data_IF_504598692914
#
_entry.id   IF_504598692914
#
_cell.length_a   1.000
_cell.length_b   1.000
_cell.length_c   1.000
_cell.angle_alpha   90.00
_cell.angle_beta   90.00
_cell.angle_gamma   90.00
#
_symmetry.space_group_name_H-M   'P 1'
#
loop_
_entity.id
_entity.type
_entity.pdbx_description
1 polymer ?
#
# COMPACT_ATOMS: atom_id res chain seq x y z
N UNK A 1 -7.33 -3.06 -10.79
CA UNK A 1 -6.42 -2.29 -11.30
C UNK A 1 -7.05 -1.53 -12.62
N UNK A 2 -7.85 -1.74 -13.21
CA UNK A 2 -8.70 -0.65 -14.56
C UNK A 2 -9.15 0.71 -13.89
N UNK A 3 -9.89 0.60 -13.06
CA UNK A 3 -11.19 1.83 -12.19
C UNK A 3 -9.98 2.65 -11.90
N UNK A 4 -8.41 2.07 -10.93
CA UNK A 4 -7.71 3.31 -10.97
C UNK A 4 -6.57 3.42 -11.96
N UNK A 5 -6.33 2.69 -13.36
CA UNK A 5 -5.79 3.51 -14.24
C UNK A 5 -6.78 4.52 -15.29
N UNK A 6 -8.55 3.96 -15.31
CA UNK A 6 -8.88 4.82 -15.96
C UNK A 6 -9.06 6.17 -15.23
N UNK A 7 -9.27 6.03 -13.86
CA UNK A 7 -9.17 7.41 -12.73
C UNK A 7 -8.22 8.29 -12.95
N UNK A 8 -7.13 7.94 -13.41
CA UNK A 8 -5.37 8.43 -13.71
C UNK A 8 -5.62 9.01 -15.01
N UNK A 9 -5.81 8.50 -15.71
CA UNK A 9 -5.80 8.85 -17.56
C UNK A 9 -6.96 9.71 -17.55
N UNK A 10 -7.97 10.00 -16.36
CA UNK A 10 -8.49 10.81 -16.53
C UNK A 10 -8.44 12.38 -15.98
N UNK A 11 -7.72 12.01 -15.48
CA UNK A 11 -6.54 13.31 -14.99
C UNK A 11 -6.40 13.30 -13.10
N UNK A 12 -6.87 12.53 -12.48
CA UNK A 12 -6.89 12.21 -11.00
C UNK A 12 -5.65 11.96 -10.45
N UNK A 13 -5.63 12.20 -9.42
CA UNK A 13 -5.19 11.24 -8.20
C UNK A 13 -5.93 10.46 -7.63
N UNK A 14 -4.98 9.65 -7.32
CA UNK A 14 -6.13 8.44 -6.73
C UNK A 14 -5.10 8.24 -5.53
N UNK A 15 -6.21 7.71 -4.35
CA UNK A 15 -6.19 7.11 -2.99
C UNK A 15 -6.35 5.79 -3.25
N UNK A 16 -5.71 4.35 -3.14
CA UNK A 16 -6.17 3.40 -3.53
C UNK A 16 -5.80 2.52 -2.11
N UNK A 17 -6.42 1.78 -1.52
CA UNK A 17 -6.86 0.75 -0.26
C UNK A 17 -6.06 -0.64 -0.82
N UNK A 18 -5.42 -1.16 0.48
CA UNK A 18 -4.17 -2.03 0.41
C UNK A 18 -5.36 -3.68 0.74
N UNK A 19 -4.69 -5.02 -0.30
CA UNK A 19 -3.73 -4.78 -0.98
C UNK A 19 -4.02 -3.90 -2.95
N UNK A 20 -3.00 -3.46 -3.43
CA UNK A 20 -3.01 -2.61 -4.07
C UNK A 20 -3.82 -3.16 -5.80
N UNK A 21 -3.70 -4.47 -6.25
CA UNK A 21 -4.19 -5.46 -6.85
C UNK A 21 -4.33 -6.93 -6.57
N UNK A 22 -4.42 -7.37 -7.40
CA UNK A 22 -4.39 -9.18 -7.36
C UNK A 22 -3.01 -9.68 -8.27
N UNK A 23 -2.76 -8.77 -8.32
CA UNK A 23 -1.20 -9.23 -9.35
C UNK A 23 -0.10 -8.26 -9.20
N UNK A 24 0.97 -8.85 -9.56
CA UNK A 24 2.19 -7.76 -9.44
C UNK A 24 1.76 -6.55 -10.82
N UNK A 25 1.43 -7.50 -11.83
CA UNK A 25 1.44 -7.11 -13.03
C UNK A 25 0.05 -5.73 -13.36
N UNK A 26 -0.50 -5.96 -12.63
CA UNK A 26 -1.60 -5.02 -12.35
C UNK A 26 -1.18 -3.80 -11.63
N UNK A 27 -0.49 -4.13 -10.61
CA UNK A 27 0.24 -2.80 -9.75
C UNK A 27 1.11 -2.25 -10.55
N UNK A 28 1.87 -2.95 -11.61
CA UNK A 28 3.02 -2.25 -11.96
C UNK A 28 2.30 -1.20 -13.52
N UNK A 29 0.88 -1.58 -13.46
CA UNK A 29 0.42 -1.31 -15.39
C UNK A 29 -0.25 0.43 -14.31
N UNK A 30 -0.58 -0.20 -12.87
CA UNK A 30 -1.37 0.93 -12.48
C UNK A 30 -0.15 2.23 -12.06
N UNK A 31 1.19 2.17 -11.29
CA UNK A 31 2.05 2.31 -11.46
C UNK A 31 2.84 3.48 -12.41
N UNK A 32 2.86 2.78 -13.73
CA UNK A 32 2.96 3.13 -15.23
C UNK A 32 2.00 4.28 -15.97
N UNK A 33 0.35 4.16 -15.20
CA UNK A 33 -0.14 4.70 -15.94
C UNK A 33 -0.09 5.99 -15.09
N UNK A 34 0.21 5.93 -13.56
CA UNK A 34 0.30 7.62 -12.72
C UNK A 34 1.57 8.40 -13.19
N UNK A 35 2.55 7.47 -13.53
CA UNK A 35 3.68 8.31 -14.11
C UNK A 35 3.74 8.77 -15.39
N UNK A 36 2.99 8.43 -16.52
CA UNK A 36 2.77 8.72 -17.77
C UNK A 36 1.96 9.98 -17.79
N UNK A 37 1.00 9.86 -16.96
CA UNK A 37 -0.37 10.91 -16.55
C UNK A 37 0.07 12.18 -15.60
N UNK A 38 1.65 11.75 -15.33
CA UNK A 38 2.33 12.57 -14.41
C UNK A 38 1.52 13.01 -12.55
N UNK A 39 0.85 11.75 -12.00
CA UNK A 39 0.00 11.93 -11.46
C UNK A 39 -0.41 10.96 -10.05
N UNK A 40 -0.36 11.48 -8.66
CA UNK A 40 0.16 10.64 -7.63
C UNK A 40 -0.56 9.85 -7.34
N UNK A 41 -0.13 8.43 -6.81
CA UNK A 41 -0.94 7.19 -6.44
C UNK A 41 -0.58 6.62 -5.17
N UNK A 42 -1.40 7.30 -3.79
CA UNK A 42 -0.87 7.18 -2.34
C UNK A 42 -1.76 5.82 -1.90
N UNK A 43 -1.09 4.58 -1.63
CA UNK A 43 -1.49 3.77 -1.37
C UNK A 43 -1.81 3.76 0.24
N UNK A 44 -3.08 3.05 0.93
CA UNK A 44 -3.79 3.22 2.03
C UNK A 44 -3.03 2.41 2.98
N UNK A 45 -1.88 2.74 3.40
CA UNK A 45 -0.86 2.43 4.47
C UNK A 45 -1.42 3.24 5.96
N UNK A 46 -2.26 3.33 6.55
CA UNK A 46 -2.80 3.94 7.81
C UNK A 46 -2.39 3.38 8.61
N UNK A 47 -1.58 2.25 9.52
CA UNK A 47 -1.38 1.84 10.61
C UNK A 47 0.26 2.57 10.71
N UNK A 48 1.16 3.44 9.49
CA UNK A 48 2.15 4.39 9.63
C UNK A 48 2.04 5.28 10.32
N UNK A 49 0.62 5.87 10.71
CA UNK A 49 0.29 6.79 11.17
C UNK A 49 0.16 6.71 12.71
N UNK A 50 0.54 5.45 13.43
CA UNK A 50 0.35 5.02 14.53
C UNK A 50 0.84 5.64 15.63
N UNK A 51 0.82 6.19 16.54
CA UNK A 51 1.55 6.69 17.41
C UNK A 51 3.29 6.06 17.39
N UNK A 52 2.86 4.71 17.80
CA UNK A 52 4.07 3.93 17.78
C UNK A 52 5.25 3.27 16.66
N UNK A 53 4.67 3.47 15.39
CA UNK A 53 5.05 3.22 14.35
C UNK A 53 5.52 5.14 13.90
N UNK A 54 5.11 5.85 14.27
CA UNK A 54 5.82 7.30 13.87
C UNK A 54 7.52 7.20 15.25
N UNK A 55 7.16 7.02 16.36
CA UNK A 55 8.05 6.64 17.35
C UNK A 55 9.34 5.98 16.79
N UNK A 56 8.79 4.73 16.54
CA UNK A 56 9.92 3.54 15.77
C UNK A 56 10.18 4.41 14.61
N UNK A 57 9.98 4.96 14.02
CA UNK A 57 10.60 5.53 12.68
C UNK A 57 11.78 6.92 13.20
N UNK A 58 11.48 7.72 14.20
CA UNK A 58 12.05 8.44 14.68
C UNK A 58 13.35 7.66 15.26
N UNK A 59 12.96 6.79 15.78
CA UNK A 59 14.05 5.90 16.86
C UNK A 59 15.64 5.64 15.52
N UNK A 60 14.47 4.56 14.12
CA UNK A 60 15.33 4.35 13.10
C UNK A 60 16.05 5.08 12.68
N UNK A 61 15.43 6.55 12.10
CA UNK A 61 16.06 7.55 11.79
C UNK A 61 17.21 8.67 12.45
N UNK A 62 17.02 8.44 13.79
CA UNK A 62 17.91 9.02 14.70
C UNK A 62 19.30 8.13 14.47
N UNK A 63 19.34 7.29 14.24
CA UNK A 63 20.68 6.08 14.18
C UNK A 63 20.88 5.78 15.64
N UNK A 64 19.80 5.60 16.74
CA UNK A 64 20.16 5.13 17.61
C UNK A 64 20.52 3.80 17.61
N UNK A 65 19.28 2.84 16.47
CA UNK A 65 19.54 1.12 16.59
C UNK A 65 20.80 1.05 16.47
N UNK A 66 21.59 1.01 15.97
CA UNK A 66 22.93 1.17 15.03
C UNK A 66 22.80 0.17 13.89
N UNK A 67 23.43 -0.55 13.83
CA UNK A 67 23.81 -1.21 12.62
C UNK A 67 21.71 -2.59 12.52
N UNK A 68 21.67 -2.30 11.52
CA UNK A 68 20.89 -3.30 11.56
C UNK A 68 21.21 -5.23 10.63
N UNK A 69 20.72 -6.28 11.22
CA UNK A 69 21.54 -7.27 11.17
C UNK A 69 19.89 -8.24 10.55
N UNK A 70 18.97 -8.04 11.24
CA UNK A 70 18.08 -8.80 10.52
C UNK A 70 16.81 -7.81 11.08
N UNK A 71 15.53 -7.60 10.21
CA UNK A 71 14.32 -7.66 10.83
C UNK A 71 13.44 -8.67 10.05
N UNK A 72 12.30 -8.60 11.07
CA UNK A 72 11.12 -9.97 11.39
C UNK A 72 10.00 -9.35 11.60
N UNK A 73 9.02 -9.34 10.78
CA UNK A 73 7.61 -9.00 10.84
C UNK A 73 6.65 -10.42 10.79
N UNK A 74 5.31 -9.79 11.54
CA UNK A 74 4.48 -10.64 11.62
C UNK A 74 3.31 -9.92 11.63
N UNK A 75 2.45 -10.74 11.26
CA UNK A 75 0.65 -10.28 11.03
C UNK A 75 0.39 -11.32 11.93
N UNK A 76 -0.26 -10.39 13.12
CA UNK A 76 -0.83 -11.70 13.83
C UNK A 76 -2.55 -11.37 14.20
N UNK A 77 -3.45 -11.75 12.52
CA UNK A 77 -4.46 -11.84 12.42
C UNK A 77 -4.68 -12.47 11.09
N UNK A 78 -5.23 -14.03 11.63
CA UNK A 78 -5.50 -14.83 10.21
C UNK A 78 -6.35 -14.31 9.39
N UNK A 79 -6.38 -13.99 8.02
CA UNK A 79 -6.74 -14.11 6.87
C UNK A 79 -7.07 -15.62 7.09
N UNK A 80 -8.25 -16.04 6.69
CA UNK A 80 -8.25 -17.33 6.47
C UNK A 80 -7.84 -16.76 4.54
N UNK A 81 -8.01 -18.22 4.25
CA UNK A 81 -8.41 -18.06 2.17
C UNK A 81 -9.30 -17.44 2.01
N UNK A 82 -9.65 -16.49 1.48
CA UNK A 82 -10.87 -15.71 1.21
C UNK A 82 -11.36 -16.51 0.22
N UNK A 83 -12.61 -17.11 0.76
CA UNK A 83 -13.95 -17.84 0.15
C UNK A 83 -14.76 -16.44 -0.39
N UNK A 84 -15.50 -16.89 -2.10
CA UNK A 84 -15.88 -16.07 -3.04
C UNK A 84 -17.38 -16.24 -2.02
N UNK A 85 -17.79 -15.04 -1.58
CA UNK A 85 -19.49 -14.40 -0.85
C UNK A 85 -19.77 -13.86 -2.12
N UNK A 86 -21.34 -14.01 -1.91
CA UNK A 86 -22.13 -13.45 -2.85
C UNK A 86 -21.84 -11.67 -2.30
N UNK A 87 -22.41 -10.92 -3.28
CA UNK A 87 -22.29 -9.04 -2.73
C UNK A 87 -23.54 -9.78 -1.73
N UNK A 88 -23.47 -8.83 -0.45
CA UNK A 88 -24.90 -8.65 -0.11
C UNK A 88 -25.63 -7.43 -0.42
N UNK A 89 -27.23 -7.69 -0.39
CA UNK A 89 -28.03 -6.99 -1.39
C UNK A 89 -27.51 -5.53 -0.78
#
# INVERSE_FOLDING_TARGET
>A
ALPAIAAIEAGAHVFLEKPTAHTVLESRAILNAARAANRVVQVGLHRRIGPHHVEAMKFLRSGKVGKVGQVRLFVTGGGGKEEPTPNSP
#
